data_IF_560504898076
#
_entry.id   IF_560504898076
#
_cell.length_a   1.000
_cell.length_b   1.000
_cell.length_c   1.000
_cell.angle_alpha   90.00
_cell.angle_beta   90.00
_cell.angle_gamma   90.00
#
_symmetry.space_group_name_H-M   'P 1'
#
loop_
_entity.id
_entity.type
_entity.pdbx_description
1 polymer ?
#
# COMPACT_ATOMS: atom_id res chain seq x y z
N UNK A 1 3.81 -17.60 -24.66
CA UNK A 1 3.16 -17.00 -23.38
C UNK A 1 3.72 -15.78 -23.18
N UNK A 2 2.33 -14.94 -22.98
CA UNK A 2 2.64 -13.41 -22.22
C UNK A 2 3.36 -13.16 -21.68
N UNK A 3 4.41 -12.02 -21.25
CA UNK A 3 5.27 -11.94 -20.33
C UNK A 3 4.59 -10.86 -19.40
N UNK A 4 4.78 -10.82 -18.05
CA UNK A 4 4.21 -9.76 -17.33
C UNK A 4 5.29 -8.43 -17.70
N UNK A 5 4.55 -7.29 -17.30
CA UNK A 5 5.49 -5.83 -17.32
C UNK A 5 6.93 -5.98 -16.47
N UNK A 6 7.85 -5.36 -16.99
CA UNK A 6 9.42 -5.40 -16.76
C UNK A 6 9.70 -4.77 -15.63
N UNK A 7 8.64 -5.12 -14.28
CA UNK A 7 9.07 -4.46 -12.89
C UNK A 7 10.17 -4.78 -12.22
N UNK A 8 11.38 -4.49 -11.84
CA UNK A 8 12.25 -5.85 -10.73
C UNK A 8 11.52 -6.36 -10.07
N UNK A 9 10.76 -5.88 -9.20
CA UNK A 9 10.32 -6.45 -7.83
C UNK A 9 9.25 -7.39 -8.51
N UNK A 10 8.48 -7.12 -9.13
CA UNK A 10 7.55 -7.73 -10.07
C UNK A 10 8.19 -9.50 -10.45
N UNK A 11 8.98 -8.66 -11.13
CA UNK A 11 9.87 -10.33 -11.85
C UNK A 11 10.06 -11.29 -10.65
N UNK A 12 10.83 -10.79 -10.05
CA UNK A 12 11.55 -11.53 -8.56
C UNK A 12 10.14 -12.01 -8.17
N UNK A 13 9.12 -11.29 -7.67
CA UNK A 13 8.21 -12.11 -6.84
C UNK A 13 6.93 -13.04 -7.56
N UNK A 14 7.30 -13.13 -8.91
CA UNK A 14 6.86 -13.74 -10.08
C UNK A 14 7.35 -15.26 -10.38
N UNK A 15 8.84 -15.22 -9.96
CA UNK A 15 10.13 -16.33 -9.67
C UNK A 15 9.30 -17.57 -8.82
N UNK A 16 8.58 -17.04 -7.79
CA UNK A 16 7.60 -18.06 -6.57
C UNK A 16 7.33 -18.92 -8.02
N UNK A 17 6.61 -19.27 -8.81
CA UNK A 17 6.06 -19.78 -9.76
C UNK A 17 7.14 -20.65 -10.35
N UNK A 18 7.91 -20.69 -10.25
CA UNK A 18 9.53 -21.53 -10.74
C UNK A 18 9.61 -22.70 -10.13
N UNK A 19 10.49 -23.91 -10.71
CA UNK A 19 10.61 -24.61 -10.30
C UNK A 19 12.57 -24.52 -9.37
N UNK A 20 11.52 -24.03 -8.11
CA UNK A 20 12.81 -23.38 -6.61
C UNK A 20 13.80 -24.47 -6.07
N UNK A 21 13.87 -25.83 -6.56
CA UNK A 21 14.43 -26.96 -5.98
C UNK A 21 15.86 -26.28 -6.03
N UNK A 22 16.23 -26.92 -4.60
CA UNK A 22 17.69 -26.77 -3.89
C UNK A 22 18.45 -26.70 -4.52
N UNK A 23 19.61 -25.74 -4.77
CA UNK A 23 20.97 -25.80 -5.37
C UNK A 23 20.23 -24.94 -6.49
N UNK A 24 19.07 -24.64 -7.07
CA UNK A 24 18.90 -24.07 -8.24
C UNK A 24 19.28 -23.02 -8.37
N UNK A 25 19.81 -22.05 -9.75
CA UNK A 25 19.31 -20.78 -9.73
C UNK A 25 18.32 -20.24 -10.20
N UNK A 26 17.61 -19.08 -9.50
CA UNK A 26 16.49 -18.44 -9.98
C UNK A 26 16.66 -17.56 -10.26
N UNK A 27 16.01 -17.47 -11.90
CA UNK A 27 15.53 -16.33 -12.82
C UNK A 27 14.49 -15.95 -12.86
N UNK A 28 14.35 -14.41 -13.58
CA UNK A 28 12.93 -14.16 -13.84
C UNK A 28 12.68 -14.30 -15.64
N UNK A 29 11.87 -14.55 -15.80
CA UNK A 29 11.18 -14.35 -17.33
C UNK A 29 11.99 -13.93 -18.45
N UNK A 30 12.97 -12.55 -17.94
CA UNK A 30 13.98 -11.96 -19.21
C UNK A 30 15.68 -12.45 -18.98
N UNK A 31 15.70 -13.93 -18.18
CA UNK A 31 16.59 -14.97 -17.67
C UNK A 31 17.73 -13.77 -16.86
N UNK A 32 17.45 -12.85 -16.28
CA UNK A 32 18.18 -12.01 -15.17
C UNK A 32 18.05 -12.89 -13.62
N UNK A 33 19.63 -13.44 -13.42
CA UNK A 33 19.88 -14.09 -12.52
C UNK A 33 19.72 -13.31 -10.69
N UNK A 34 18.61 -14.03 -10.02
CA UNK A 34 17.63 -13.60 -8.55
C UNK A 34 19.16 -14.00 -7.47
N UNK A 35 19.48 -15.31 -8.05
CA UNK A 35 20.76 -15.79 -7.33
C UNK A 35 19.92 -17.67 -7.21
N UNK A 36 20.74 -18.27 -5.80
CA UNK A 36 20.25 -19.41 -6.36
C UNK A 36 19.91 -19.95 -4.83
N UNK A 37 18.85 -20.96 -4.79
CA UNK A 37 18.33 -21.62 -3.38
C UNK A 37 18.63 -22.17 -2.39
N UNK A 38 18.88 -21.85 -1.20
CA UNK A 38 19.66 -22.63 -0.70
C UNK A 38 18.39 -23.16 0.80
N UNK A 39 17.20 -22.69 0.92
CA UNK A 39 16.27 -23.70 1.35
C UNK A 39 15.22 -23.69 1.11
N UNK A 40 14.21 -24.97 1.35
CA UNK A 40 13.17 -25.08 0.63
C UNK A 40 12.24 -25.94 1.57
N UNK A 41 11.03 -24.92 1.98
CA UNK A 41 10.02 -25.19 3.05
C UNK A 41 8.93 -25.27 2.22
N UNK A 42 8.60 -26.99 1.70
CA UNK A 42 7.41 -27.11 0.92
C UNK A 42 6.54 -28.53 1.91
N UNK A 43 5.66 -27.79 2.00
CA UNK A 43 4.81 -28.35 2.83
C UNK A 43 5.60 -29.17 3.73
N UNK A 44 6.24 -28.71 4.57
CA UNK A 44 7.16 -29.40 5.36
C UNK A 44 6.31 -30.00 6.77
N UNK A 45 5.29 -29.01 7.26
CA UNK A 45 4.63 -29.27 8.07
C UNK A 45 3.23 -29.69 8.03
N UNK A 46 2.82 -30.31 6.24
CA UNK A 46 1.35 -30.67 6.51
C UNK A 46 0.28 -29.51 6.61
N UNK A 47 0.50 -28.11 6.43
CA UNK A 47 -0.09 -27.20 6.31
C UNK A 47 -0.21 -26.62 4.95
N UNK A 48 0.76 -26.83 3.92
CA UNK A 48 0.66 -26.58 2.66
C UNK A 48 1.68 -25.32 2.46
N UNK A 49 2.67 -24.86 3.35
CA UNK A 49 3.54 -23.43 2.87
C UNK A 49 4.31 -24.06 1.84
N UNK A 50 5.03 -23.02 1.46
CA UNK A 50 5.77 -22.56 0.34
C UNK A 50 6.67 -21.77 0.25
N UNK A 51 7.61 -22.04 0.91
CA UNK A 51 8.69 -20.61 0.83
C UNK A 51 10.22 -21.15 0.37
N UNK A 52 11.26 -20.31 -0.14
CA UNK A 52 12.20 -20.56 -0.48
C UNK A 52 12.93 -19.23 -0.14
N UNK A 53 14.33 -19.64 0.01
CA UNK A 53 15.55 -18.84 0.12
C UNK A 53 16.52 -18.82 -0.71
N UNK A 54 16.36 -17.52 -1.35
CA UNK A 54 17.78 -17.29 -2.31
C UNK A 54 18.72 -16.47 -1.77
N UNK A 55 19.74 -16.70 -2.73
CA UNK A 55 21.33 -15.64 -1.99
C UNK A 55 21.80 -16.11 -3.40
N UNK A 56 22.90 -14.88 -3.38
CA UNK A 56 23.53 -14.66 -4.47
C UNK A 56 24.88 -15.62 -4.92
N UNK A 57 25.26 -15.78 -3.34
CA UNK A 57 26.56 -16.80 -3.87
C UNK A 57 26.17 -17.59 -2.52
N UNK A 58 25.76 -19.22 -3.04
CA UNK A 58 25.57 -20.14 -1.98
C UNK A 58 26.87 -20.55 -1.75
N UNK A 59 27.93 -20.44 -2.17
CA UNK A 59 28.85 -20.96 -1.37
C UNK A 59 29.65 -20.32 -0.07
N UNK A 60 29.32 -19.23 0.13
CA UNK A 60 29.34 -18.40 1.55
C UNK A 60 28.87 -18.66 2.79
N UNK A 61 29.67 -18.87 3.72
CA UNK A 61 29.35 -19.14 5.21
C UNK A 61 28.22 -18.34 5.85
N UNK A 62 27.05 -19.18 5.87
CA UNK A 62 25.92 -18.32 6.30
C UNK A 62 25.88 -16.91 6.88
N UNK A 63 27.02 -16.83 8.20
CA UNK A 63 27.53 -15.12 8.40
C UNK A 63 27.65 -14.18 7.65
N UNK A 64 28.58 -14.89 6.31
CA UNK A 64 29.02 -13.91 5.63
C UNK A 64 27.79 -13.54 4.72
N UNK A 65 26.69 -14.13 4.76
CA UNK A 65 25.65 -13.58 3.31
C UNK A 65 25.34 -12.17 4.41
N UNK A 66 25.03 -11.45 3.35
CA UNK A 66 24.76 -9.97 3.43
C UNK A 66 23.09 -9.85 3.48
N UNK A 67 22.68 -10.36 2.23
CA UNK A 67 21.31 -10.66 1.87
C UNK A 67 20.29 -12.00 1.34
N UNK A 68 19.46 -12.24 2.16
CA UNK A 68 18.43 -13.13 1.69
C UNK A 68 17.11 -12.58 1.07
N UNK A 69 16.82 -13.34 0.03
CA UNK A 69 15.61 -13.09 -0.88
C UNK A 69 14.95 -13.86 -0.53
N UNK A 70 13.52 -13.94 0.08
CA UNK A 70 12.74 -14.81 0.30
C UNK A 70 11.14 -15.06 -0.16
N UNK A 71 10.96 -16.17 -0.70
CA UNK A 71 9.95 -16.06 -2.08
C UNK A 71 8.80 -16.84 -1.30
N UNK A 72 7.91 -16.40 -1.12
CA UNK A 72 6.25 -16.80 -0.67
C UNK A 72 5.78 -17.23 -1.54
N UNK A 73 5.50 -18.80 -1.99
CA UNK A 73 5.07 -18.82 -3.52
C UNK A 73 3.08 -19.04 -3.23
N UNK A 74 2.58 -18.34 -3.79
CA UNK A 74 0.86 -18.66 -3.74
C UNK A 74 0.30 -20.03 -4.15
N UNK A 75 -0.79 -19.95 -4.28
CA UNK A 75 -1.48 -21.24 -4.19
C UNK A 75 -0.72 -22.22 -5.39
N UNK A 76 -0.88 -23.02 -5.70
CA UNK A 76 -0.12 -23.94 -6.89
C UNK A 76 -1.57 -23.80 -7.92
N UNK A 77 -2.96 -23.44 -7.97
CA UNK A 77 -3.37 -22.41 -8.78
C UNK A 77 -3.12 -22.41 -9.92
N UNK A 78 -2.03 -21.31 -10.69
CA UNK A 78 -2.57 -20.68 -11.99
C UNK A 78 -2.27 -21.93 -12.53
N UNK A 79 -2.51 -23.20 -13.31
CA UNK A 79 -2.27 -24.02 -13.79
C UNK A 79 -3.70 -24.94 -13.99
N UNK A 80 -4.20 -24.20 -13.22
CA UNK A 80 -5.81 -25.29 -12.61
C UNK A 80 -6.64 -23.98 -12.97
N UNK A 81 -6.45 -22.53 -12.61
CA UNK A 81 -7.11 -21.42 -12.61
C UNK A 81 -7.15 -21.11 -14.20
N UNK A 82 -6.21 -21.81 -15.01
CA UNK A 82 -6.06 -21.55 -16.28
C UNK A 82 -7.22 -22.11 -17.47
N UNK A 83 -7.98 -23.28 -16.30
CA UNK A 83 -8.52 -24.44 -17.08
C UNK A 83 -10.18 -24.32 -17.28
N UNK A 84 -10.68 -23.42 -15.75
CA UNK A 84 -12.06 -23.55 -15.53
C UNK A 84 -12.12 -21.94 -14.94
N UNK A 85 -13.00 -20.94 -15.93
CA UNK A 85 -12.83 -19.82 -15.33
C UNK A 85 -14.41 -19.16 -14.58
N UNK A 86 -14.89 -20.14 -13.71
CA UNK A 86 -16.67 -20.14 -12.99
C UNK A 86 -16.02 -20.48 -11.68
N UNK A 87 -16.02 -21.31 -11.49
CA UNK A 87 -15.23 -22.49 -10.24
C UNK A 87 -14.58 -22.33 -9.35
N UNK A 88 -13.62 -21.06 -10.26
CA UNK A 88 -11.93 -20.71 -9.41
C UNK A 88 -12.62 -19.62 -8.30
N UNK A 89 -13.82 -19.16 -8.78
CA UNK A 89 -14.18 -17.94 -7.63
C UNK A 89 -14.78 -18.36 -6.53
N UNK A 90 -15.49 -20.06 -6.26
CA UNK A 90 -16.05 -20.78 -5.46
C UNK A 90 -15.38 -21.51 -4.50
N UNK A 91 -13.77 -21.66 -5.48
CA UNK A 91 -13.30 -23.01 -5.56
C UNK A 91 -11.89 -22.41 -4.81
N UNK A 92 -11.65 -21.17 -4.34
CA UNK A 92 -10.50 -20.78 -3.77
C UNK A 92 -10.07 -21.64 -3.01
N UNK A 93 -8.87 -22.33 -2.86
CA UNK A 93 -8.54 -23.57 -2.23
C UNK A 93 -8.82 -23.70 -0.55
N UNK A 94 -8.70 -24.71 -0.12
CA UNK A 94 -9.75 -25.01 1.44
C UNK A 94 -8.81 -23.75 2.14
N UNK A 95 -7.76 -23.69 2.36
CA UNK A 95 -7.13 -23.00 3.45
C UNK A 95 -7.56 -21.28 2.87
N UNK A 96 -7.21 -20.94 1.51
CA UNK A 96 -7.73 -19.40 0.95
C UNK A 96 -8.98 -19.24 1.16
N UNK A 97 -9.88 -19.73 1.19
CA UNK A 97 -11.54 -20.00 1.48
C UNK A 97 -11.51 -19.24 3.02
N UNK A 98 -10.87 -20.21 3.75
CA UNK A 98 -11.01 -19.97 4.81
C UNK A 98 -10.92 -18.61 5.56
N UNK A 99 -9.44 -18.13 5.15
CA UNK A 99 -8.59 -17.09 5.60
C UNK A 99 -9.58 -15.79 5.19
N UNK A 100 -10.09 -15.90 3.60
CA UNK A 100 -10.91 -15.30 3.32
C UNK A 100 -12.30 -14.53 4.14
N UNK A 101 -12.95 -16.04 4.19
CA UNK A 101 -14.27 -15.99 5.40
C UNK A 101 -13.65 -15.01 6.89
N UNK A 102 -12.70 -15.46 7.13
CA UNK A 102 -12.42 -14.62 8.77
C UNK A 102 -11.98 -13.15 8.28
N UNK A 103 -10.84 -13.14 7.39
CA UNK A 103 -11.25 -11.38 6.86
C UNK A 103 -12.66 -11.09 6.46
N UNK A 104 -12.92 -11.42 5.91
CA UNK A 104 -14.80 -10.67 5.21
C UNK A 104 -15.64 -10.69 6.32
N UNK A 105 -15.46 -11.56 7.75
CA UNK A 105 -16.22 -11.55 8.60
C UNK A 105 -16.00 -10.38 9.76
N UNK A 106 -14.45 -9.78 9.63
CA UNK A 106 -14.33 -9.01 10.66
C UNK A 106 -14.39 -7.35 9.83
N UNK A 107 -15.25 -7.05 10.30
CA UNK A 107 -16.01 -5.70 10.15
C UNK A 107 -14.95 -4.42 11.38
N UNK A 108 -14.22 -4.94 12.12
CA UNK A 108 -13.33 -4.52 12.81
C UNK A 108 -12.30 -5.39 13.18
N UNK A 109 -10.93 -4.86 13.23
CA UNK A 109 -9.94 -5.49 13.73
C UNK A 109 -10.28 -6.24 14.38
N UNK A 110 -9.78 -7.66 14.41
CA UNK A 110 -9.73 -8.59 15.81
C UNK A 110 -8.54 -8.28 17.03
N UNK A 111 -9.07 -8.49 17.59
CA UNK A 111 -8.45 -8.42 19.09
C UNK A 111 -7.46 -9.91 19.75
N UNK A 112 -8.04 -11.09 18.50
CA UNK A 112 -6.89 -12.31 18.38
C UNK A 112 -6.31 -12.31 17.44
N UNK A 113 -5.51 -13.26 17.11
CA UNK A 113 -4.73 -13.92 16.23
C UNK A 113 -6.09 -14.87 15.72
N UNK A 114 -6.35 -14.74 14.25
CA UNK A 114 -7.11 -15.34 13.87
C UNK A 114 -6.56 -16.52 12.22
N UNK A 115 -5.37 -16.52 12.06
CA UNK A 115 -4.71 -16.77 11.22
C UNK A 115 -4.75 -18.32 10.83
N UNK A 116 -4.29 -19.17 9.93
CA UNK A 116 -4.38 -20.19 9.68
C UNK A 116 -3.62 -21.43 9.73
N UNK A 117 -2.86 -22.55 10.10
CA UNK A 117 -1.80 -23.09 10.11
C UNK A 117 -0.89 -23.17 9.17
N UNK A 118 -1.14 -22.49 8.04
CA UNK A 118 -0.51 -22.59 6.85
C UNK A 118 0.54 -21.04 6.49
N UNK A 119 -0.24 -20.16 7.48
CA UNK A 119 0.27 -18.53 7.87
C UNK A 119 1.49 -18.55 8.55
N UNK A 120 0.84 -19.67 10.18
CA UNK A 120 1.77 -20.11 11.03
C UNK A 120 3.07 -20.80 10.56
N UNK A 121 3.04 -21.73 9.35
CA UNK A 121 4.10 -22.55 9.13
C UNK A 121 4.97 -21.63 8.46
N UNK A 122 4.29 -20.69 7.20
CA UNK A 122 5.24 -19.75 6.84
C UNK A 122 6.20 -18.81 7.70
N UNK A 123 5.27 -18.38 8.82
CA UNK A 123 6.30 -17.60 9.78
C UNK A 123 7.50 -18.55 10.05
N UNK A 124 7.05 -19.54 10.23
CA UNK A 124 7.91 -20.35 11.07
C UNK A 124 9.38 -21.01 10.01
N UNK A 125 9.04 -20.98 8.53
CA UNK A 125 9.89 -21.10 7.70
C UNK A 125 10.61 -19.55 7.83
N UNK A 126 10.30 -18.40 7.80
CA UNK A 126 10.98 -17.31 7.57
C UNK A 126 12.13 -17.10 8.66
N UNK A 127 11.49 -17.78 9.94
CA UNK A 127 12.32 -17.60 11.34
C UNK A 127 13.36 -18.51 11.19
N UNK A 128 13.41 -19.68 10.47
CA UNK A 128 14.24 -20.50 10.17
C UNK A 128 15.30 -20.13 9.54
N UNK A 129 14.88 -19.39 8.41
CA UNK A 129 15.54 -18.61 7.43
C UNK A 129 16.55 -17.52 7.93
N UNK A 130 15.81 -16.71 8.85
CA UNK A 130 16.61 -15.47 9.48
C UNK A 130 17.70 -16.29 10.52
N UNK A 131 17.66 -17.52 11.52
CA UNK A 131 18.39 -17.84 12.15
C UNK A 131 19.52 -18.62 11.54
N UNK A 132 19.34 -18.74 10.34
CA UNK A 132 20.49 -19.31 9.12
C UNK A 132 21.03 -18.85 8.93
N UNK A 133 20.88 -17.15 8.56
CA UNK A 133 21.25 -16.20 8.07
C UNK A 133 21.24 -15.03 9.16
N UNK A 134 22.17 -15.31 10.05
CA UNK A 134 21.87 -14.33 11.39
C UNK A 134 22.43 -12.78 11.10
N UNK A 135 23.45 -12.64 10.41
CA UNK A 135 23.46 -10.90 9.74
C UNK A 135 22.63 -10.71 8.51
N UNK A 136 22.25 -11.22 7.80
CA UNK A 136 21.18 -10.84 6.57
C UNK A 136 20.88 -9.58 6.50
N UNK A 137 20.36 -8.94 5.69
CA UNK A 137 19.45 -8.48 5.27
C UNK A 137 18.30 -9.20 4.55
N UNK A 138 17.00 -9.35 4.64
CA UNK A 138 16.03 -9.89 4.51
C UNK A 138 15.26 -9.24 3.23
N UNK A 139 14.81 -9.54 1.91
CA UNK A 139 14.37 -9.08 1.25
C UNK A 139 13.01 -10.29 0.85
N UNK A 140 11.87 -9.42 1.02
CA UNK A 140 10.38 -10.46 1.12
C UNK A 140 9.99 -10.14 -0.35
N UNK A 141 9.19 -11.16 -1.12
CA UNK A 141 8.45 -11.10 -2.22
C UNK A 141 7.66 -11.99 -2.15
N UNK A 142 6.00 -11.84 -2.52
CA UNK A 142 4.87 -13.28 -2.47
C UNK A 142 4.18 -12.51 -3.56
N UNK A 143 3.16 -13.65 -4.02
CA UNK A 143 1.95 -13.22 -4.88
C UNK A 143 0.59 -13.80 -4.51
N UNK A 144 -0.45 -13.06 -4.57
CA UNK A 144 -1.76 -14.16 -4.04
C UNK A 144 -1.62 -14.53 -2.69
N UNK A 145 -1.54 -16.13 -2.69
CA UNK A 145 -1.72 -16.53 -1.27
C UNK A 145 -0.35 -16.35 -0.77
N UNK A 146 0.84 -16.49 -1.46
CA UNK A 146 1.97 -16.49 -0.70
C UNK A 146 2.18 -14.57 -0.79
N UNK A 147 1.57 -13.51 -0.82
CA UNK A 147 1.08 -12.50 -0.18
C UNK A 147 0.89 -12.43 1.20
N UNK A 148 -0.16 -13.15 1.16
CA UNK A 148 -0.79 -12.90 2.86
C UNK A 148 -0.05 -13.84 3.86
N UNK A 149 0.93 -15.36 3.29
CA UNK A 149 1.88 -15.92 3.90
C UNK A 149 3.11 -15.11 4.35
N UNK A 150 3.72 -14.29 3.15
CA UNK A 150 4.75 -13.07 3.40
C UNK A 150 3.86 -12.10 4.79
N UNK A 151 3.34 -11.55 4.41
CA UNK A 151 2.41 -10.39 5.35
C UNK A 151 2.20 -10.98 6.75
N UNK A 152 1.63 -12.28 7.57
CA UNK A 152 1.43 -12.83 8.44
C UNK A 152 3.03 -13.51 8.85
N UNK A 153 3.88 -13.90 8.40
CA UNK A 153 5.82 -14.07 8.48
C UNK A 153 6.26 -12.86 9.00
N UNK A 154 5.79 -11.76 8.21
CA UNK A 154 6.42 -10.27 8.84
C UNK A 154 6.03 -10.26 10.22
N UNK A 155 4.37 -10.23 10.64
CA UNK A 155 3.43 -9.24 11.53
C UNK A 155 4.11 -10.69 12.63
N UNK A 156 4.60 -12.16 12.38
CA UNK A 156 5.32 -12.97 13.58
C UNK A 156 6.53 -12.51 14.31
N UNK A 157 7.14 -11.87 13.70
CA UNK A 157 8.54 -11.55 13.76
C UNK A 157 8.84 -10.79 15.29
N UNK A 158 9.81 -11.43 15.69
CA UNK A 158 10.38 -9.89 17.26
C UNK A 158 10.27 -8.60 16.72
N UNK A 159 10.56 -7.50 17.60
CA UNK A 159 10.50 -6.66 17.15
C UNK A 159 12.63 -6.55 16.34
N UNK A 160 13.21 -7.08 17.51
CA UNK A 160 14.68 -6.77 16.65
C UNK A 160 14.92 -8.02 15.47
N UNK A 161 13.85 -8.77 15.00
CA UNK A 161 13.57 -9.84 13.97
C UNK A 161 13.38 -8.58 12.73
N UNK A 162 12.48 -7.81 12.87
CA UNK A 162 11.62 -7.52 11.74
C UNK A 162 12.75 -5.82 11.30
N UNK A 163 13.07 -5.75 12.53
CA UNK A 163 14.39 -4.77 11.60
C UNK A 163 15.41 -4.89 10.59
N UNK A 164 16.08 -6.20 10.59
CA UNK A 164 16.52 -7.12 9.58
C UNK A 164 15.64 -7.33 8.19
N UNK A 165 14.36 -7.07 8.10
CA UNK A 165 13.70 -6.96 7.04
C UNK A 165 13.59 -5.39 6.50
N UNK A 166 14.41 -5.42 4.99
CA UNK A 166 15.01 -4.51 4.36
C UNK A 166 13.53 -4.25 3.15
N UNK A 167 13.26 -4.89 2.58
CA UNK A 167 11.69 -4.66 1.78
C UNK A 167 11.38 -5.79 1.87
N UNK A 168 9.89 -5.45 1.36
CA UNK A 168 8.76 -6.47 1.10
C UNK A 168 8.07 -6.15 -0.12
N UNK A 169 7.94 -6.94 -0.95
CA UNK A 169 7.56 -6.72 -2.09
C UNK A 169 6.06 -7.29 -2.65
N UNK A 170 4.40 -6.94 -2.46
CA UNK A 170 3.59 -8.11 -1.98
C UNK A 170 2.78 -7.52 -3.14
N UNK A 171 2.09 -8.63 -3.97
CA UNK A 171 1.63 -8.26 -5.23
C UNK A 171 -0.18 -9.55 -5.13
N UNK A 172 -0.99 -8.63 -5.27
CA UNK A 172 -2.50 -8.95 -5.88
C UNK A 172 -2.98 -10.30 -4.79
N UNK A 173 -2.28 -10.11 -3.33
CA UNK A 173 -2.82 -10.94 -2.32
C UNK A 173 -3.77 -10.17 -1.49
N UNK A 174 -4.84 -10.79 -0.89
CA UNK A 174 -5.49 -10.37 0.30
C UNK A 174 -4.89 -9.49 1.41
N UNK A 175 -5.35 -8.46 2.00
CA UNK A 175 -5.01 -8.11 3.00
C UNK A 175 -5.36 -8.60 4.74
N UNK A 176 -4.44 -9.10 5.38
CA UNK A 176 -4.45 -10.01 6.51
C UNK A 176 -4.51 -8.88 7.87
N UNK A 177 -4.34 -7.48 7.61
CA UNK A 177 -4.15 -6.60 8.95
C UNK A 177 -5.25 -6.87 9.71
N UNK A 178 -6.96 -7.27 8.90
CA UNK A 178 -7.84 -7.30 10.34
C UNK A 178 -7.70 -8.46 11.41
N UNK A 179 -7.24 -9.85 10.50
CA UNK A 179 -7.08 -10.70 11.42
C UNK A 179 -6.37 -11.16 12.14
N UNK A 180 -4.99 -9.97 12.25
CA UNK A 180 -3.89 -10.23 13.21
C UNK A 180 -4.43 -9.55 14.72
N UNK A 181 -3.63 -9.84 15.57
CA UNK A 181 -3.55 -9.37 16.90
C UNK A 181 -3.10 -7.92 16.93
N UNK A 182 -3.31 -7.71 18.22
CA UNK A 182 -2.67 -5.71 17.96
C UNK A 182 -1.44 -5.69 18.34
N UNK A 183 -0.80 -7.06 18.75
CA UNK A 183 0.93 -7.21 19.01
C UNK A 183 1.32 -7.48 17.74
N UNK A 184 1.10 -7.87 16.85
CA UNK A 184 0.79 -8.66 15.88
C UNK A 184 0.74 -7.12 14.59
N UNK A 185 -0.14 -6.48 14.56
CA UNK A 185 -0.27 -5.42 13.77
C UNK A 185 0.99 -4.32 14.27
N UNK A 186 1.01 -4.48 15.70
CA UNK A 186 2.24 -3.61 15.93
C UNK A 186 3.61 -3.64 15.46
N UNK A 187 3.94 -4.92 15.04
CA UNK A 187 5.04 -5.09 14.76
C UNK A 187 4.96 -4.88 12.82
N UNK A 188 4.21 -5.42 11.99
CA UNK A 188 4.35 -4.75 10.75
C UNK A 188 3.94 -3.30 10.74
N UNK A 189 3.33 -2.28 11.26
CA UNK A 189 3.17 -1.16 11.56
C UNK A 189 4.57 -0.06 11.51
N UNK A 190 5.95 -1.06 12.69
CA UNK A 190 6.82 -0.70 12.93
C UNK A 190 7.61 -0.61 11.18
N UNK A 191 7.53 -1.09 10.18
CA UNK A 191 8.32 -1.17 9.37
C UNK A 191 7.36 -1.24 7.82
N UNK A 192 6.12 -0.29 8.18
CA UNK A 192 5.43 0.02 7.06
C UNK A 192 5.74 0.41 6.07
N UNK A 193 6.64 1.52 6.05
CA UNK A 193 7.34 2.42 4.77
C UNK A 193 8.44 1.50 4.14
N UNK A 194 8.40 0.16 4.52
CA UNK A 194 9.72 -0.64 3.82
C UNK A 194 8.71 -2.44 3.29
N UNK A 195 7.13 -1.92 2.95
CA UNK A 195 6.53 -3.22 2.68
C UNK A 195 5.56 -2.57 1.94
N UNK A 196 6.03 -2.84 0.05
CA UNK A 196 4.96 -2.01 -0.71
C UNK A 196 4.43 -3.29 -0.81
N UNK A 197 2.75 -2.91 -0.96
CA UNK A 197 1.63 -3.77 -1.11
C UNK A 197 0.62 -3.68 -2.12
N UNK A 198 0.81 -4.44 -3.48
CA UNK A 198 0.61 -4.08 -4.78
C UNK A 198 -0.84 -4.91 -5.01
N UNK A 199 -1.87 -3.57 -5.50
CA UNK A 199 -3.29 -4.25 -5.38
C UNK A 199 -4.21 -3.67 -6.58
N UNK A 200 -4.56 -4.43 -7.19
CA UNK A 200 -5.53 -4.15 -8.48
C UNK A 200 -6.63 -4.17 -8.12
N UNK A 201 -7.57 -2.55 -8.45
CA UNK A 201 -9.01 -2.72 -7.89
C UNK A 201 -9.71 -3.96 -8.51
N UNK A 202 -9.41 -3.49 -10.11
CA UNK A 202 -9.63 -4.73 -11.13
C UNK A 202 -10.01 -6.41 -10.52
N UNK A 203 -9.09 -6.77 -9.76
CA UNK A 203 -8.81 -7.92 -9.22
C UNK A 203 -9.30 -8.14 -8.06
N UNK A 204 -10.72 -8.47 -7.73
CA UNK A 204 -11.49 -9.15 -6.71
C UNK A 204 -10.84 -9.64 -5.85
N UNK A 205 -9.13 -10.78 -5.86
CA UNK A 205 -8.92 -11.62 -4.95
C UNK A 205 -8.01 -10.03 -4.00
N UNK A 206 -7.78 -9.57 -4.89
CA UNK A 206 -6.70 -8.43 -4.10
C UNK A 206 -7.28 -7.64 -2.93
N UNK A 207 -8.58 -7.12 -3.45
CA UNK A 207 -9.91 -6.25 -3.02
C UNK A 207 -9.89 -6.89 -1.33
N UNK A 208 -9.80 -8.25 -1.19
CA UNK A 208 -10.24 -8.97 -0.12
C UNK A 208 -9.11 -7.84 0.87
N UNK A 209 -10.17 -7.52 2.20
CA UNK A 209 -9.51 -6.99 3.61
C UNK A 209 -9.42 -5.26 3.04
N UNK A 210 -9.69 -4.65 1.92
CA UNK A 210 -9.19 -3.52 1.45
C UNK A 210 -10.26 -2.74 1.33
N UNK A 211 -10.05 -1.44 1.75
CA UNK A 211 -11.12 -0.45 1.39
C UNK A 211 -10.46 0.78 0.64
N UNK A 212 -10.61 0.85 -0.46
CA UNK A 212 -10.22 2.08 -1.44
C UNK A 212 -9.53 3.61 -1.23
N UNK A 213 -10.66 3.51 -0.36
CA UNK A 213 -10.85 5.07 -0.13
C UNK A 213 -10.13 5.05 1.39
N UNK A 214 -9.60 4.35 2.27
CA UNK A 214 -8.79 4.31 3.53
C UNK A 214 -7.20 4.32 2.73
N UNK A 215 -7.17 3.45 1.18
CA UNK A 215 -5.63 4.13 1.28
C UNK A 215 -4.55 2.64 2.09
N UNK A 216 -3.50 3.10 2.29
CA UNK A 216 -2.98 2.30 3.62
C UNK A 216 -3.66 2.54 4.81
N UNK A 217 -4.59 2.77 4.88
CA UNK A 217 -5.01 2.90 6.94
C UNK A 217 -5.81 1.41 6.87
N UNK A 218 -5.15 0.51 8.05
CA UNK A 218 -5.60 -0.44 8.40
C UNK A 218 -5.37 -1.77 7.87
N UNK A 219 -4.31 -1.78 6.93
CA UNK A 219 -3.40 -2.48 6.13
C UNK A 219 -2.14 -2.98 6.22
N UNK A 220 -1.38 -3.82 5.98
CA UNK A 220 -0.07 -4.38 5.72
C UNK A 220 0.70 -3.75 4.91
N UNK A 221 1.60 -2.59 5.48
CA UNK A 221 1.97 -2.18 4.76
C UNK A 221 2.17 -1.03 3.56
N UNK A 222 2.17 -0.57 2.93
CA UNK A 222 2.23 0.54 1.74
C UNK A 222 1.21 -0.09 0.82
N UNK A 223 -0.09 0.58 0.80
CA UNK A 223 -1.16 -0.33 -0.46
C UNK A 223 -0.56 1.09 -1.65
N UNK A 224 -0.35 0.24 -2.97
CA UNK A 224 -0.24 0.57 -3.90
C UNK A 224 -1.81 0.39 -5.11
N UNK A 225 -2.08 1.07 -4.93
CA UNK A 225 -3.72 0.52 -5.87
C UNK A 225 -2.78 0.75 -7.47
N UNK A 226 -3.43 -0.35 -8.01
CA UNK A 226 -2.66 -0.73 -9.63
C UNK A 226 -3.80 0.29 -10.83
N UNK A 227 -3.58 0.89 -11.60
CA UNK A 227 -3.91 1.59 -12.63
C UNK A 227 -3.70 0.83 -14.62
N UNK A 228 -4.38 -0.42 -13.81
CA UNK A 228 -4.11 -1.88 -14.54
C UNK A 228 -5.25 -1.46 -15.79
N UNK A 229 -4.73 -2.11 -16.85
CA UNK A 229 -6.23 -2.56 -17.96
C UNK A 229 -6.80 -3.50 -17.67
N UNK A 230 -7.78 -3.56 -18.41
CA UNK A 230 -9.21 -4.98 -18.21
C UNK A 230 -8.60 -6.00 -18.84
N UNK A 231 -8.56 -7.10 -17.84
CA UNK A 231 -8.53 -8.42 -18.53
C UNK A 231 -9.60 -9.69 -17.93
N UNK A 232 -9.26 -11.03 -18.43
CA UNK A 232 -10.06 -11.98 -17.95
C UNK A 232 -9.69 -12.32 -15.99
N UNK A 233 -10.71 -12.30 -15.56
CA UNK A 233 -10.23 -12.45 -13.67
C UNK A 233 -8.99 -13.26 -13.87
N UNK A 234 -8.67 -14.27 -14.27
CA UNK A 234 -7.48 -14.95 -14.27
C UNK A 234 -6.37 -13.66 -14.60
N UNK A 235 -6.06 -13.50 -15.59
CA UNK A 235 -5.30 -12.75 -16.27
C UNK A 235 -4.81 -11.08 -15.33
N UNK A 236 -6.06 -10.58 -14.58
CA UNK A 236 -6.00 -9.91 -13.96
C UNK A 236 -5.22 -10.00 -12.97
N UNK A 237 -5.44 -11.08 -12.09
CA UNK A 237 -5.14 -11.84 -11.15
C UNK A 237 -3.66 -12.06 -10.78
N UNK A 238 -3.52 -12.40 -12.37
CA UNK A 238 -1.71 -12.43 -12.45
C UNK A 238 -1.16 -11.63 -12.71
N UNK A 239 -1.72 -10.04 -13.08
CA UNK A 239 -1.04 -8.53 -12.89
C UNK A 239 -0.59 -8.85 -14.65
N UNK A 240 -1.21 -9.57 -15.39
CA UNK A 240 -0.87 -9.07 -16.99
C UNK A 240 -2.09 -7.72 -17.49
N UNK A 241 -3.03 -7.00 -16.50
CA UNK A 241 -3.14 -5.89 -16.38
C UNK A 241 -2.10 -4.62 -15.99
N UNK A 242 -1.26 -4.88 -15.72
CA UNK A 242 -0.32 -4.44 -15.17
C UNK A 242 0.70 -3.41 -16.05
N UNK A 243 0.79 -2.12 -15.81
CA UNK A 243 1.68 -0.90 -16.43
C UNK A 243 2.43 -0.61 -15.95
N UNK A 244 3.24 0.60 -16.98
CA UNK A 244 4.91 1.23 -16.15
C UNK A 244 4.18 2.68 -17.03
N UNK A 245 4.53 3.49 -16.26
CA UNK A 245 4.92 4.89 -16.32
C UNK A 245 5.98 4.96 -17.54
N UNK A 246 6.17 6.12 -17.73
CA UNK A 246 6.91 6.87 -18.47
C UNK A 246 8.32 6.81 -17.65
N UNK A 247 8.40 6.66 -16.58
CA UNK A 247 9.81 6.32 -15.35
C UNK A 247 9.97 4.72 -15.65
N UNK A 248 9.42 4.42 -15.76
CA UNK A 248 9.28 2.60 -15.40
C UNK A 248 9.08 2.19 -14.39
N UNK A 249 8.19 2.81 -13.38
CA UNK A 249 7.56 2.20 -12.50
C UNK A 249 6.30 2.15 -12.38
N UNK A 250 5.87 0.97 -11.87
CA UNK A 250 4.20 0.24 -11.56
C UNK A 250 2.95 1.14 -11.74
N UNK A 251 2.23 1.56 -12.86
CA UNK A 251 1.07 2.45 -13.00
C UNK A 251 0.43 2.70 -11.41
N UNK A 252 0.11 3.30 -10.59
CA UNK A 252 -0.64 3.40 -9.56
C UNK A 252 -2.04 4.60 -9.89
N UNK A 253 -3.28 4.26 -9.46
CA UNK A 253 -4.16 5.52 -9.20
C UNK A 253 -3.75 6.30 -8.15
N UNK A 254 -3.59 7.56 -8.58
CA UNK A 254 -3.47 8.72 -7.83
C UNK A 254 -4.91 8.91 -6.62
N UNK A 255 -4.67 7.88 -5.61
CA UNK A 255 -5.51 8.48 -4.24
C UNK A 255 -4.05 9.17 -3.79
N UNK A 256 -4.46 10.48 -3.80
CA UNK A 256 -3.69 11.77 -3.05
C UNK A 256 -3.47 11.11 -1.69
N UNK A 257 -4.30 10.96 -1.29
CA UNK A 257 -4.49 10.50 0.47
C UNK A 257 -3.19 9.36 0.50
N UNK A 258 -3.25 8.46 0.07
CA UNK A 258 -2.36 7.37 -0.18
C UNK A 258 -0.83 7.56 -0.21
N UNK A 259 -0.76 8.28 -1.29
CA UNK A 259 0.81 8.79 -1.85
C UNK A 259 1.06 9.64 -0.78
N UNK A 260 0.01 10.72 -0.76
CA UNK A 260 0.78 11.91 0.91
C UNK A 260 1.12 11.09 2.25
N UNK A 261 0.10 9.92 2.76
CA UNK A 261 0.22 9.01 3.58
C UNK A 261 1.59 8.10 3.87
N UNK A 262 1.45 7.59 2.83
CA UNK A 262 2.95 7.16 2.36
C UNK A 262 4.19 7.52 1.97
N UNK A 263 4.40 9.26 1.56
CA UNK A 263 5.64 9.46 1.98
C UNK A 263 5.87 10.16 3.53
N UNK A 264 4.42 10.62 4.09
CA UNK A 264 4.33 10.88 5.55
C UNK A 264 5.40 9.49 6.13
N UNK A 265 4.52 8.23 6.13
CA UNK A 265 5.53 6.89 6.89
C UNK A 265 6.71 6.68 6.69
N UNK A 266 7.25 6.99 5.51
CA UNK A 266 8.25 6.58 4.67
C UNK A 266 9.55 7.97 5.74
N UNK A 267 9.16 9.23 5.88
CA UNK A 267 9.74 10.29 6.27
C UNK A 267 10.10 9.78 8.08
N UNK A 268 8.61 9.32 8.37
CA UNK A 268 9.05 8.65 9.78
C UNK A 268 9.85 7.31 10.15
N UNK A 269 9.72 7.13 8.88
CA UNK A 269 10.65 5.77 9.08
C UNK A 269 12.02 6.12 9.11
N UNK A 270 12.76 7.44 8.17
CA UNK A 270 13.90 8.33 8.31
C UNK A 270 14.26 8.42 10.00
N UNK A 271 13.10 9.34 10.33
CA UNK A 271 13.54 9.56 11.80
C UNK A 271 13.64 8.72 12.74
N UNK A 272 12.70 7.52 12.39
CA UNK A 272 13.23 6.40 13.53
C UNK A 272 14.68 5.97 13.31
N UNK A 273 15.08 5.84 12.38
CA UNK A 273 16.07 5.20 12.34
C UNK A 273 17.43 6.41 12.24
N UNK A 274 17.25 7.98 12.73
CA UNK A 274 18.14 8.42 12.86
C UNK A 274 17.85 8.73 14.69
N UNK A 275 16.56 8.36 15.10
CA UNK A 275 16.46 8.38 16.32
C UNK A 275 17.48 7.29 17.37
N UNK A 276 17.01 6.52 15.90
CA UNK A 276 18.26 4.92 17.11
C UNK A 276 19.41 5.49 16.65
N UNK A 277 19.90 5.76 15.49
CA UNK A 277 21.74 5.75 15.68
C UNK A 277 21.76 7.36 16.79
N UNK A 278 20.94 8.15 17.12
CA UNK A 278 21.58 9.10 17.86
C UNK A 278 21.22 8.54 19.57
N UNK A 279 20.79 6.79 19.69
CA UNK A 279 20.07 6.96 21.35
C UNK A 279 21.71 6.12 21.96
N UNK A 280 22.83 6.08 20.79
CA UNK A 280 23.77 5.24 21.08
C UNK A 280 24.40 5.35 23.13
N UNK A 281 24.64 6.78 23.26
CA UNK A 281 24.85 6.99 24.87
C UNK A 281 24.08 7.27 25.14
N UNK A 282 23.03 7.52 24.41
CA UNK A 282 21.46 8.68 25.34
C UNK A 282 21.51 9.85 24.67
N UNK A 283 20.39 10.39 24.36
CA UNK A 283 20.33 11.34 24.00
C UNK A 283 20.54 13.18 25.11
N UNK A 284 21.22 14.02 24.09
CA UNK A 284 22.06 15.07 24.85
C UNK A 284 20.54 16.09 23.92
N UNK A 285 20.25 17.08 25.42
CA UNK A 285 19.35 18.06 24.86
C UNK A 285 19.17 18.48 23.68
N UNK A 286 20.37 18.65 23.11
CA UNK A 286 20.38 19.12 21.52
C UNK A 286 19.96 18.06 20.72
N UNK A 287 20.26 16.65 20.83
CA UNK A 287 19.61 15.61 20.08
C UNK A 287 18.04 15.51 20.25
N UNK A 288 17.83 15.88 21.36
CA UNK A 288 16.57 15.65 21.70
C UNK A 288 15.01 16.96 21.18
N UNK A 289 15.92 17.67 21.35
CA UNK A 289 15.53 19.15 20.51
C UNK A 289 15.60 18.83 19.10
N UNK A 290 16.40 18.46 18.39
CA UNK A 290 16.14 18.06 17.23
C UNK A 290 15.44 17.16 16.49
N UNK A 291 15.22 16.00 17.47
CA UNK A 291 14.59 15.01 16.95
C UNK A 291 13.03 15.26 17.26
N UNK A 292 12.74 16.06 18.56
CA UNK A 292 11.59 16.85 18.55
C UNK A 292 11.05 18.21 17.43
N UNK A 293 11.95 18.16 17.00
CA UNK A 293 11.82 19.41 15.51
C UNK A 293 11.81 18.77 14.74
N UNK A 294 12.43 17.61 14.09
CA UNK A 294 12.10 16.83 12.90
C UNK A 294 10.59 16.47 12.66
N UNK A 295 10.48 15.55 14.28
CA UNK A 295 9.61 15.17 14.08
C UNK A 295 8.06 16.05 13.98
N UNK A 296 8.03 16.90 14.45
CA UNK A 296 7.28 18.25 14.42
C UNK A 296 7.10 18.44 12.65
N UNK A 297 8.23 18.67 12.27
CA UNK A 297 8.29 19.36 10.84
C UNK A 297 7.72 17.89 9.91
N UNK A 298 7.66 17.01 10.33
CA UNK A 298 7.32 15.55 9.48
C UNK A 298 6.03 15.41 9.42
N UNK A 299 5.35 15.48 10.79
CA UNK A 299 4.03 15.37 10.88
C UNK A 299 3.06 16.38 10.38
N UNK A 300 3.71 17.78 10.61
CA UNK A 300 3.08 18.99 10.26
C UNK A 300 2.84 19.10 8.51
N UNK A 301 4.09 18.63 8.07
CA UNK A 301 4.11 18.83 6.29
C UNK A 301 3.34 17.80 5.86
N UNK A 302 3.67 16.47 6.56
CA UNK A 302 2.45 15.33 6.26
C UNK A 302 0.85 15.30 5.95
N UNK A 303 0.86 16.07 7.24
CA UNK A 303 -0.64 16.38 7.40
C UNK A 303 -1.54 17.30 6.33
N UNK A 304 -0.57 18.43 6.30
CA UNK A 304 -0.94 19.58 5.97
C UNK A 304 -1.01 19.28 4.14
N UNK A 305 0.10 18.24 3.42
CA UNK A 305 0.06 17.81 2.18
C UNK A 305 -1.52 17.42 2.39
N UNK A 306 -1.59 15.72 2.82
CA UNK A 306 -2.51 15.12 3.06
C UNK A 306 -3.94 16.22 3.11
N UNK A 307 -3.94 17.32 4.01
CA UNK A 307 -5.72 18.46 3.93
C UNK A 307 -5.73 18.82 2.74
N UNK A 308 -4.02 19.23 1.90
CA UNK A 308 -4.43 20.37 0.78
C UNK A 308 -4.92 19.22 -0.60
N UNK A 309 -4.15 17.98 -0.41
CA UNK A 309 -4.60 17.45 -1.68
C UNK A 309 -6.22 16.78 -1.54
N UNK A 310 -6.41 16.13 -0.61
CA UNK A 310 -7.81 16.33 -0.05
C UNK A 310 -9.05 17.32 -0.23
N UNK A 311 -8.27 18.35 0.06
CA UNK A 311 -9.36 19.61 -0.21
C UNK A 311 -9.25 19.56 -2.14
N UNK A 312 -8.51 19.37 -2.44
CA UNK A 312 -8.45 19.18 -4.22
C UNK A 312 -9.26 18.42 -4.84
N UNK A 313 -9.31 17.50 -3.88
CA UNK A 313 -10.17 16.42 -4.35
C UNK A 313 -11.61 16.62 -4.39
N UNK A 314 -12.43 17.42 -3.32
CA UNK A 314 -13.27 17.95 -2.12
C UNK A 314 -13.94 18.84 -3.96
N UNK A 315 -12.97 19.99 -3.58
CA UNK A 315 -13.01 21.07 -5.06
C UNK A 315 -13.63 20.45 -6.03
N UNK A 316 -12.87 19.68 -6.69
CA UNK A 316 -13.01 18.64 -8.36
C UNK A 316 -14.46 17.79 -8.07
N UNK A 317 -14.77 17.28 -7.04
CA UNK A 317 -16.04 16.94 -7.25
C UNK A 317 -17.08 17.98 -6.84
N UNK A 318 -17.02 18.57 -6.28
CA UNK A 318 -18.17 19.90 -6.02
C UNK A 318 -18.40 20.48 -7.26
N UNK A 319 -16.81 20.92 -8.31
CA UNK A 319 -17.26 21.33 -9.51
C UNK A 319 -17.69 20.36 -10.72
N UNK A 320 -17.42 19.38 -10.65
CA UNK A 320 -17.77 18.30 -11.68
C UNK A 320 -19.64 18.17 -11.11
N UNK A 321 -19.96 17.78 -9.61
CA UNK A 321 -21.50 17.68 -9.68
C UNK A 321 -22.28 19.40 -10.31
N UNK A 322 -21.48 20.06 -9.99
CA UNK A 322 -21.80 21.70 -10.56
C UNK A 322 -22.10 21.58 -12.34
N UNK A 323 -21.02 20.98 -12.67
CA UNK A 323 -21.36 21.08 -14.40
C UNK A 323 -22.20 19.86 -14.72
N UNK A 324 -22.35 18.79 -14.45
CA UNK A 324 -23.04 17.60 -14.53
C UNK A 324 -24.58 18.30 -14.34
N UNK A 325 -25.22 18.94 -13.08
CA UNK A 325 -26.26 19.55 -13.11
C UNK A 325 -26.25 20.87 -14.27
N UNK A 326 -25.04 21.91 -14.53
CA UNK A 326 -25.57 22.62 -15.33
C UNK A 326 -25.87 21.84 -16.77
N UNK A 327 -25.25 20.91 -17.48
CA UNK A 327 -25.52 20.25 -18.62
C UNK A 327 -26.98 19.23 -18.49
N UNK A 328 -27.42 19.44 -17.52
CA UNK A 328 -28.90 18.94 -17.15
C UNK A 328 -29.82 20.07 -17.23
N UNK A 329 -29.56 21.13 -16.46
CA UNK A 329 -30.30 22.15 -16.67
C UNK A 329 -30.44 23.05 -18.02
N UNK A 330 -29.26 23.12 -18.64
CA UNK A 330 -29.25 23.60 -20.06
C UNK A 330 -29.88 22.21 -21.01
N UNK A 331 -30.17 21.06 -20.42
CA UNK A 331 -30.66 20.23 -21.60
C UNK A 331 -32.07 20.67 -21.66
N UNK A 332 -33.00 21.30 -20.69
CA UNK A 332 -34.36 21.46 -20.71
C UNK A 332 -35.06 22.81 -21.45
N UNK A 333 -33.92 23.19 -22.43
CA UNK A 333 -34.12 24.31 -23.69
C UNK A 333 -33.94 23.39 -24.54
N UNK A 334 -34.18 22.02 -24.97
CA UNK A 334 -33.87 21.35 -25.76
C UNK A 334 -35.57 20.73 -26.27
N UNK A 335 -36.01 21.20 -27.53
CA UNK A 335 -37.02 20.55 -27.82
C UNK A 335 -37.15 19.05 -27.86
N UNK A 336 -38.04 18.15 -27.30
CA UNK A 336 -38.16 16.83 -27.72
C UNK A 336 -38.60 16.58 -29.18
N UNK A 337 -38.46 15.56 -29.70
CA UNK A 337 -38.79 14.90 -31.01
C UNK A 337 -40.70 15.00 -30.84
N UNK A 338 -41.24 15.56 -31.85
CA UNK A 338 -42.78 15.28 -31.69
C UNK A 338 -43.42 16.56 -31.31
N UNK A 339 -42.53 17.17 -30.52
CA UNK A 339 -43.34 18.45 -29.61
C UNK A 339 -43.26 19.85 -30.13
N UNK A 340 -44.25 20.92 -30.75
CA UNK A 340 -44.03 21.87 -31.47
C UNK A 340 -44.18 23.10 -30.14
N UNK A 341 -42.88 22.73 -29.52
CA UNK A 341 -42.79 23.94 -28.49
C UNK A 341 -41.74 24.71 -28.73
N UNK A 342 -41.47 26.09 -28.38
CA UNK A 342 -40.03 27.15 -28.36
C UNK A 342 -39.17 26.52 -27.19
N UNK A 343 -37.93 26.61 -27.26
CA UNK A 343 -36.97 26.23 -26.64
C UNK A 343 -37.40 27.14 -25.03
N UNK A 344 -38.47 28.25 -24.65
CA UNK A 344 -38.83 28.62 -23.77
C UNK A 344 -40.03 28.39 -23.32
N UNK A 345 -41.18 27.60 -24.03
CA UNK A 345 -41.77 26.92 -23.14
C UNK A 345 -41.59 25.20 -22.73
N UNK A 346 -40.54 24.86 -23.77
CA UNK A 346 -40.10 23.70 -23.22
C UNK A 346 -39.28 23.90 -21.86
N UNK A 347 -38.80 24.52 -21.95
CA UNK A 347 -37.83 25.37 -20.41
C UNK A 347 -39.24 25.43 -18.68
N UNK A 348 -40.44 26.12 -19.59
CA UNK A 348 -41.31 26.31 -18.73
C UNK A 348 -41.98 25.15 -18.16
N UNK A 349 -42.23 24.15 -18.94
CA UNK A 349 -42.98 22.97 -18.93
C UNK A 349 -41.71 22.06 -17.85
N UNK A 350 -40.61 22.32 -18.22
CA UNK A 350 -39.70 21.94 -17.43
C UNK A 350 -39.72 22.16 -15.76
N UNK A 351 -39.74 23.29 -15.64
CA UNK A 351 -39.95 24.66 -14.07
C UNK A 351 -41.05 24.23 -13.36
N UNK A 352 -42.49 24.08 -14.40
CA UNK A 352 -43.63 23.71 -13.44
C UNK A 352 -43.63 21.94 -13.19
N UNK A 353 -42.52 21.21 -13.84
CA UNK A 353 -42.78 19.98 -13.67
C UNK A 353 -41.25 19.56 -12.26
N UNK A 354 -40.52 21.23 -11.75
CA UNK A 354 -40.01 20.95 -10.16
C UNK A 354 -38.68 21.14 -10.76
N UNK A 355 -38.38 21.11 -12.05
CA UNK A 355 -37.00 21.55 -12.54
C UNK A 355 -36.29 22.60 -13.18
N UNK A 356 -35.65 22.73 -11.79
CA UNK A 356 -35.36 25.02 -12.18
C UNK A 356 -34.14 24.71 -11.27
N UNK A 357 -33.60 26.01 -11.41
CA UNK A 357 -32.12 26.45 -11.21
C UNK A 357 -32.19 25.93 -9.77
N UNK A 358 -33.16 26.20 -8.46
CA UNK A 358 -32.97 25.60 -6.95
C UNK A 358 -32.99 24.46 -6.96
N UNK A 359 -33.90 23.42 -7.74
CA UNK A 359 -33.89 22.05 -7.34
C UNK A 359 -32.92 21.10 -8.02
N UNK A 360 -32.02 21.82 -9.17
CA UNK A 360 -30.79 21.09 -9.67
C UNK A 360 -29.36 21.63 -9.27
N UNK A 361 -28.96 22.80 -9.45
CA UNK A 361 -27.75 23.38 -8.81
C UNK A 361 -27.93 24.32 -7.95
N UNK A 362 -29.05 24.79 -7.35
CA UNK A 362 -29.08 25.15 -6.00
C UNK A 362 -28.80 24.27 -4.97
N UNK A 363 -29.35 23.38 -5.03
CA UNK A 363 -29.33 21.73 -4.50
C UNK A 363 -27.83 21.28 -3.52
N UNK A 364 -27.28 21.56 -5.05
CA UNK A 364 -26.20 20.94 -5.04
C UNK A 364 -25.22 21.98 -4.02
N UNK A 365 -24.85 23.11 -4.31
CA UNK A 365 -24.44 24.30 -4.19
C UNK A 365 -25.37 24.55 -2.76
N UNK A 366 -26.40 24.56 -1.94
CA UNK A 366 -26.83 24.73 -0.81
C UNK A 366 -26.07 23.27 0.45
N UNK A 367 -26.24 22.28 -0.26
CA UNK A 367 -25.59 21.21 0.34
C UNK A 367 -24.37 20.94 0.63
N UNK A 368 -23.11 21.45 -0.38
CA UNK A 368 -22.01 21.23 -0.21
C UNK A 368 -21.11 22.02 0.03
N UNK A 369 -21.57 23.70 -0.26
CA UNK A 369 -20.95 24.73 0.05
C UNK A 369 -20.28 24.67 1.49
N UNK A 370 -21.61 24.48 2.41
CA UNK A 370 -21.00 24.19 4.17
C UNK A 370 -19.77 23.44 4.40
N UNK A 371 -19.66 21.96 3.58
CA UNK A 371 -18.67 21.02 3.49
C UNK A 371 -17.23 21.99 3.19
N UNK A 372 -17.02 22.10 1.63
CA UNK A 372 -16.34 22.62 0.89
C UNK A 372 -15.61 24.14 2.11
N UNK A 373 -16.31 24.68 2.71
CA UNK A 373 -16.08 26.31 3.07
C UNK A 373 -15.20 25.45 4.66
N UNK A 374 -15.35 24.55 5.49
CA UNK A 374 -15.09 23.53 6.02
C UNK A 374 -13.88 22.84 5.80
N UNK A 375 -13.72 22.57 4.75
CA UNK A 375 -12.83 21.83 4.47
C UNK A 375 -11.82 22.89 3.74
N UNK A 376 -12.12 24.30 3.58
CA UNK A 376 -10.85 24.87 3.39
C UNK A 376 -10.56 25.58 4.25
N UNK A 377 -11.18 26.00 5.69
CA UNK A 377 -11.11 26.81 7.01
C UNK A 377 -9.67 25.81 7.38
N UNK A 378 -9.84 24.15 7.50
CA UNK A 378 -8.97 23.35 8.06
C UNK A 378 -7.93 23.32 6.86
N UNK A 379 -7.64 23.07 5.75
CA UNK A 379 -6.77 23.21 4.46
C UNK A 379 -5.77 24.67 5.35
N UNK A 380 -6.32 26.03 5.48
CA UNK A 380 -5.96 26.94 6.10
C UNK A 380 -5.26 26.84 7.50
N UNK A 381 -5.94 26.14 8.51
CA UNK A 381 -5.73 26.08 9.63
C UNK A 381 -4.22 24.97 9.51
N UNK A 382 -4.17 23.94 8.68
CA UNK A 382 -2.90 23.07 9.34
C UNK A 382 -1.99 24.31 8.11
N UNK A 383 -2.02 24.53 7.03
CA UNK A 383 -0.73 25.08 6.43
C UNK A 383 -0.44 26.13 7.23
N UNK A 384 -1.21 26.94 8.18
CA UNK A 384 -0.68 28.53 9.46
C UNK A 384 0.22 27.29 10.07
N UNK A 385 -0.53 26.31 10.96
CA UNK A 385 0.73 25.39 11.86
C UNK A 385 1.68 24.60 11.51
N UNK A 386 1.87 24.20 10.19
CA UNK A 386 2.84 23.82 9.47
C UNK A 386 4.04 24.84 9.67
N UNK A 387 3.87 26.47 9.33
CA UNK A 387 4.63 27.52 9.07
C UNK A 387 5.16 28.13 10.30
N UNK A 388 3.69 27.76 11.33
CA UNK A 388 4.25 28.31 12.49
C UNK A 388 5.22 27.31 12.79
N UNK A 389 5.18 26.39 13.03
CA UNK A 389 6.53 25.04 13.27
C UNK A 389 7.71 25.10 12.71
N UNK A 390 7.15 25.33 11.16
CA UNK A 390 8.80 25.71 10.47
C UNK A 390 9.54 27.09 11.03
N UNK A 391 9.01 27.97 11.18
CA UNK A 391 9.08 29.73 11.99
C UNK A 391 9.77 29.35 12.84
N UNK A 392 9.11 29.14 14.23
CA UNK A 392 9.83 28.64 15.11
C UNK A 392 10.86 27.67 15.52
N UNK A 393 10.91 26.50 14.58
CA UNK A 393 12.30 26.08 14.35
C UNK A 393 13.42 26.62 14.02
N UNK A 394 12.88 27.03 12.86
CA UNK A 394 13.88 28.61 12.03
C UNK A 394 14.61 29.32 12.74
N UNK A 395 13.95 29.95 14.05
CA UNK A 395 14.20 31.20 14.84
C UNK A 395 15.29 30.91 15.42
N UNK A 396 14.40 29.11 16.17
CA UNK A 396 16.11 28.72 17.35
C UNK A 396 16.99 28.86 16.43
N UNK A 397 17.38 28.00 15.23
CA UNK A 397 18.71 27.58 14.97
C UNK A 397 19.13 29.13 13.98
N UNK A 398 18.53 30.26 14.10
CA UNK A 398 18.61 31.53 13.42
C UNK A 398 19.72 32.37 14.96
N UNK A 399 18.96 32.13 16.03
CA UNK A 399 19.90 32.63 17.01
C UNK A 399 20.48 31.39 18.15
N UNK A 400 20.91 30.59 17.90
CA UNK A 400 21.76 29.59 18.02
C UNK A 400 22.36 29.25 16.73
N UNK A 401 23.84 29.42 16.10
CA UNK A 401 24.56 28.81 15.07
C UNK A 401 25.71 27.21 15.37
N UNK A 402 25.58 27.52 16.72
CA UNK A 402 26.16 25.96 16.86
C UNK A 402 25.11 24.99 16.93
N UNK A 403 23.92 24.57 18.03
CA UNK A 403 23.00 23.95 17.33
C UNK A 403 22.58 23.92 15.99
N UNK A 404 22.17 25.20 14.99
CA UNK A 404 22.28 24.84 14.34
C UNK A 404 23.18 24.07 13.27
N UNK A 405 24.37 24.14 13.12
CA UNK A 405 25.39 23.25 12.37
C UNK A 405 25.47 21.86 13.29
N UNK A 406 25.11 21.54 14.72
CA UNK A 406 24.39 20.48 14.92
C UNK A 406 23.14 19.54 14.31
N UNK A 407 22.23 20.27 13.42
CA UNK A 407 21.33 20.11 12.77
C UNK A 407 21.97 19.44 12.01
N UNK A 408 22.21 20.25 10.91
CA UNK A 408 22.69 19.81 9.65
C UNK A 408 23.71 18.75 9.69
N UNK A 409 24.40 18.44 10.96
CA UNK A 409 25.32 17.04 10.53
C UNK A 409 24.28 15.78 11.27
N UNK A 410 23.29 16.35 12.09
CA UNK A 410 22.50 15.02 12.28
C UNK A 410 21.31 14.90 11.18
N UNK A 411 21.36 15.61 10.80
CA UNK A 411 20.40 15.15 9.14
C UNK A 411 21.30 14.87 7.96
N UNK A 412 22.71 15.13 8.19
CA UNK A 412 23.41 14.09 7.43
C UNK A 412 23.60 12.27 7.63
N UNK A 413 22.72 12.07 8.94
CA UNK A 413 23.28 10.80 9.00
C UNK A 413 22.40 9.43 8.51
N UNK A 414 21.29 9.99 7.22
CA UNK A 414 20.82 9.16 6.81
C UNK A 414 20.67 9.64 5.31
#
# INVERSE_FOLDING_TARGET
MRKYVDDSNLQIAMTEYNDNSIRREVKDQYDRSVGTVTQVYNNTTGAGEQVYAVVKNPKENAEDVQEVTVLFRGSTGPDHIFKETADVWNDWAENDFVIGTHILKQNVPSDQDQSTEQLKASARALKDIMEKYPNAKINIYGHSLGSMDAQYAMAALEAAQIERIQQAYIFNGPDIYRILSPEQRKIVDQIKGRIYNYADAKDNISMVGRDIAKGSIGSVGMVYYVDSESEDPINQHMTYGYRLDKDGKIKIFSNTSTVAYNDFLIKMEGYKTLKNILASDGYTAGEQLFLDSEQAKIAASGICRIVTEEMDIIKNNYNRGIQDASEVFASCSNVPWGFILSSYETEVAYSEGGLNYETTIGIIQNRFHPVVDKAKQLEKDFTDLEKQIKDGIQKKLDEDRELASKFSQWESLL
#
